data_IF_276039922155
#
_entry.id   IF_276039922155
#
_cell.length_a   1.000
_cell.length_b   1.000
_cell.length_c   1.000
_cell.angle_alpha   90.00
_cell.angle_beta   90.00
_cell.angle_gamma   90.00
#
_symmetry.space_group_name_H-M   'P 1'
#
loop_
_entity.id
_entity.type
_entity.pdbx_description
1 polymer ?
#
# COMPACT_ATOMS: atom_id res chain seq x y z
N UNK A 1 16.25 23.93 -2.76
CA UNK A 1 15.38 23.06 -2.52
C UNK A 1 15.97 21.66 -1.80
N UNK A 2 15.77 21.91 -0.45
CA UNK A 2 16.59 20.51 0.18
C UNK A 2 16.38 18.93 -0.24
N UNK A 3 16.81 17.89 0.02
CA UNK A 3 16.54 16.19 -0.02
C UNK A 3 15.50 16.18 -0.06
N UNK A 4 14.65 16.65 0.99
CA UNK A 4 13.23 16.29 1.75
C UNK A 4 12.34 16.67 0.55
N UNK A 5 12.46 17.96 0.55
CA UNK A 5 11.33 18.60 -1.03
C UNK A 5 11.47 18.09 -2.36
N UNK A 6 12.96 17.43 -2.52
CA UNK A 6 12.80 16.65 -4.04
C UNK A 6 11.77 15.33 -4.03
N UNK A 7 12.45 14.55 -2.47
CA UNK A 7 11.61 13.21 -2.61
C UNK A 7 9.96 13.43 -2.23
N UNK A 8 9.61 14.32 -1.77
CA UNK A 8 8.29 15.28 -1.73
C UNK A 8 7.79 15.28 -2.89
N UNK A 9 8.54 15.75 -3.90
CA UNK A 9 7.61 16.47 -5.17
C UNK A 9 7.87 14.98 -6.30
N UNK A 10 8.72 14.66 -5.99
CA UNK A 10 8.69 12.80 -7.02
C UNK A 10 7.97 12.26 -6.40
N UNK A 11 7.36 11.80 -5.57
CA UNK A 11 5.94 11.04 -4.75
C UNK A 11 4.72 12.14 -4.90
N UNK A 12 4.36 12.93 -4.77
CA UNK A 12 3.43 13.59 -5.64
C UNK A 12 2.94 13.36 -6.88
N UNK A 13 4.90 13.72 -7.79
CA UNK A 13 4.23 13.05 -9.30
C UNK A 13 4.16 12.02 -9.69
N UNK A 14 5.09 10.88 -8.66
CA UNK A 14 4.49 9.38 -8.91
C UNK A 14 2.67 8.97 -8.41
N UNK A 15 2.40 9.50 -7.66
CA UNK A 15 0.93 9.52 -7.17
C UNK A 15 -0.07 10.18 -8.25
N UNK A 16 0.21 11.00 -8.83
CA UNK A 16 -0.82 12.19 -9.80
C UNK A 16 -0.37 10.98 -10.94
N UNK A 17 0.65 10.26 -11.07
CA UNK A 17 0.74 9.72 -13.07
C UNK A 17 0.06 8.65 -12.44
N UNK A 18 -0.24 7.52 -11.62
CA UNK A 18 -0.55 6.21 -11.27
C UNK A 18 -2.30 6.99 -11.47
N UNK A 19 -2.70 7.81 -10.73
CA UNK A 19 -4.07 8.46 -10.83
C UNK A 19 -4.80 8.71 -12.24
N UNK A 20 -3.71 9.10 -13.16
CA UNK A 20 -3.77 9.26 -14.37
C UNK A 20 -3.92 8.25 -15.10
N UNK A 21 -3.39 7.32 -14.81
CA UNK A 21 -3.18 6.20 -15.85
C UNK A 21 -3.49 4.67 -15.95
N UNK A 22 -3.52 4.61 -14.29
CA UNK A 22 -4.28 3.70 -13.73
C UNK A 22 -6.22 3.51 -13.72
N UNK A 23 -6.36 2.55 -14.43
CA UNK A 23 -8.29 3.04 -14.22
C UNK A 23 -8.76 2.45 -13.13
N UNK A 24 -7.82 1.60 -12.00
CA UNK A 24 -8.55 1.78 -10.86
C UNK A 24 -7.68 1.44 -9.74
N UNK A 25 -6.84 2.30 -8.69
CA UNK A 25 -5.45 2.36 -8.22
C UNK A 25 -6.28 2.69 -6.74
N UNK A 26 -5.29 1.85 -5.68
CA UNK A 26 -5.84 2.15 -4.36
C UNK A 26 -4.22 2.13 -3.75
N UNK A 27 -4.88 2.84 -2.14
CA UNK A 27 -3.63 3.16 -1.72
C UNK A 27 -3.48 2.11 -0.02
N UNK A 28 -2.94 1.23 -0.04
CA UNK A 28 -2.65 0.64 0.90
C UNK A 28 -2.05 1.17 2.52
N UNK A 29 -3.06 1.16 3.38
CA UNK A 29 -3.12 1.97 4.66
C UNK A 29 -2.92 1.05 6.04
N UNK A 30 -1.68 0.92 6.54
CA UNK A 30 -1.45 -0.41 7.66
C UNK A 30 -1.92 0.47 8.73
N UNK A 31 -2.20 2.03 9.21
CA UNK A 31 -1.71 2.78 10.37
C UNK A 31 -0.86 2.98 10.52
N UNK A 32 0.65 2.94 10.50
CA UNK A 32 1.98 2.47 10.27
C UNK A 32 2.67 4.08 9.84
N UNK A 33 3.39 4.16 10.50
CA UNK A 33 4.45 5.94 10.13
C UNK A 33 4.25 6.07 8.54
N UNK A 34 4.99 5.11 7.90
CA UNK A 34 5.18 5.04 6.44
C UNK A 34 3.53 5.28 5.58
N UNK A 35 2.39 4.39 5.75
CA UNK A 35 1.19 4.86 5.32
C UNK A 35 0.68 5.70 5.62
N UNK A 36 0.95 6.22 7.02
CA UNK A 36 0.83 7.66 7.54
C UNK A 36 1.29 9.26 6.66
N UNK A 37 2.13 9.26 6.22
CA UNK A 37 3.02 9.68 5.81
C UNK A 37 2.72 9.79 4.06
N UNK A 38 2.73 8.75 3.81
CA UNK A 38 1.94 8.45 2.32
C UNK A 38 0.06 9.30 2.29
N UNK A 39 -0.29 9.07 3.06
CA UNK A 39 -1.75 9.30 3.15
C UNK A 39 -1.54 10.91 3.33
N UNK A 40 -0.64 11.59 4.10
CA UNK A 40 -0.33 12.80 3.68
C UNK A 40 0.01 13.10 2.48
N UNK A 41 1.22 12.74 1.74
CA UNK A 41 1.47 12.79 0.35
C UNK A 41 0.42 12.83 -0.64
N UNK A 42 -0.22 12.41 -0.42
CA UNK A 42 -1.62 11.88 -1.00
C UNK A 42 -2.57 13.00 -1.44
N UNK A 43 -3.06 13.57 0.52
CA UNK A 43 -3.30 14.65 0.53
C UNK A 43 -2.95 15.98 -0.01
N UNK A 44 -1.72 16.49 -0.03
CA UNK A 44 -0.74 16.94 -0.93
C UNK A 44 -0.65 17.11 -2.12
N UNK A 45 -0.83 15.74 -2.82
CA UNK A 45 -0.72 15.72 -4.19
C UNK A 45 -2.19 15.87 -5.04
N UNK A 46 -2.86 15.88 -4.29
CA UNK A 46 -4.61 16.61 -4.63
C UNK A 46 -5.34 17.40 -4.43
N UNK A 47 -4.74 18.47 -3.68
CA UNK A 47 -5.26 19.48 -2.77
C UNK A 47 -5.54 20.15 -4.30
N UNK A 48 -6.74 21.24 -3.72
CA UNK A 48 -7.82 21.27 -2.67
C UNK A 48 -8.55 20.42 -2.63
N UNK A 49 -8.71 19.20 -3.68
CA UNK A 49 -9.23 17.69 -3.97
C UNK A 49 -8.78 17.07 -3.00
N UNK A 50 -9.92 15.81 -2.77
CA UNK A 50 -9.65 14.71 -2.58
C UNK A 50 -8.75 13.34 -3.45
N UNK A 51 -7.83 12.77 -2.44
CA UNK A 51 -7.01 11.67 -3.83
C UNK A 51 -8.51 10.99 -4.50
N UNK A 52 -8.33 10.66 -6.04
CA UNK A 52 -9.24 10.16 -6.44
C UNK A 52 -9.12 8.70 -6.00
N UNK A 53 -9.19 8.20 -5.50
CA UNK A 53 -8.99 6.48 -5.00
C UNK A 53 -9.02 6.25 -3.89
N UNK A 54 -9.61 5.31 -3.43
CA UNK A 54 -9.86 4.66 -2.29
C UNK A 54 -8.88 4.00 -1.58
N UNK A 55 -8.92 4.18 0.10
CA UNK A 55 -7.71 3.79 1.17
C UNK A 55 -7.72 2.17 1.49
N UNK A 56 -7.13 1.28 1.41
CA UNK A 56 -7.44 -0.32 1.94
C UNK A 56 -6.53 -0.68 3.05
N UNK A 57 -7.32 -0.63 4.53
CA UNK A 57 -6.80 -1.49 5.53
C UNK A 57 -7.06 -2.59 5.21
N UNK A 58 -6.12 -3.45 5.38
CA UNK A 58 -6.25 -5.23 5.64
C UNK A 58 -6.20 -5.21 6.98
N UNK A 59 -7.49 -5.70 8.07
CA UNK A 59 -7.89 -6.12 8.83
C UNK A 59 -7.40 -7.56 9.67
N UNK A 60 -5.90 -7.87 10.49
CA UNK A 60 -5.68 -8.96 10.30
C UNK A 60 -6.05 -10.02 11.86
N UNK A 61 -7.23 -8.67 12.19
CA UNK A 61 -7.67 -9.33 13.52
C UNK A 61 -7.29 -8.98 14.78
N UNK A 62 -5.97 -9.00 15.10
CA UNK A 62 -5.23 -8.98 16.00
C UNK A 62 -4.71 -7.68 16.15
N UNK A 63 -5.38 -6.65 16.16
CA UNK A 63 -4.70 -5.12 16.49
C UNK A 63 -5.48 -4.64 17.65
N UNK A 64 -4.79 -3.12 18.22
CA UNK A 64 -5.57 -2.87 19.37
C UNK A 64 -6.20 -1.79 18.80
N UNK A 65 -7.43 -1.96 19.51
CA UNK A 65 -8.64 -1.09 19.17
C UNK A 65 -8.57 0.20 19.25
N UNK A 66 -7.45 1.16 19.54
CA UNK A 66 -7.61 2.23 19.65
C UNK A 66 -6.80 2.56 18.22
N UNK A 67 -5.96 1.52 17.52
CA UNK A 67 -5.27 1.86 16.12
C UNK A 67 -6.39 2.25 14.85
N UNK A 68 -7.58 1.22 15.20
CA UNK A 68 -8.97 1.02 14.69
C UNK A 68 -9.66 2.49 14.63
N UNK A 69 -9.77 2.32 16.14
CA UNK A 69 -10.46 4.34 15.98
C UNK A 69 -9.82 5.00 15.42
N UNK A 70 -8.22 5.07 15.61
CA UNK A 70 -7.32 6.18 14.80
C UNK A 70 -7.88 6.62 13.68
N UNK A 71 -7.84 5.43 13.08
CA UNK A 71 -7.90 4.79 11.00
C UNK A 71 -9.53 5.52 10.80
N UNK A 72 -10.14 5.50 11.48
CA UNK A 72 -11.98 5.87 11.40
C UNK A 72 -11.56 6.85 12.28
N UNK A 73 -11.20 7.92 12.63
CA UNK A 73 -11.32 9.04 12.90
C UNK A 73 -10.53 10.08 11.78
N UNK A 74 -8.94 8.99 11.60
CA UNK A 74 -8.04 9.78 10.35
C UNK A 74 -8.91 9.80 8.84
N UNK A 75 -9.75 8.99 8.91
CA UNK A 75 -11.09 8.69 7.64
C UNK A 75 -11.63 9.76 7.21
N UNK A 76 -12.26 9.76 8.90
CA UNK A 76 -13.35 10.99 9.02
C UNK A 76 -12.90 12.52 8.95
N UNK A 77 -11.54 13.09 9.55
CA UNK A 77 -10.98 13.71 9.41
C UNK A 77 -10.68 14.28 8.19
N UNK A 78 -10.74 13.68 7.22
CA UNK A 78 -9.70 13.92 5.68
C UNK A 78 -10.98 13.31 4.86
N UNK A 79 -11.96 12.61 5.28
CA UNK A 79 -13.29 12.44 4.33
C UNK A 79 -12.63 11.50 3.21
N UNK A 80 -11.85 10.56 3.23
CA UNK A 80 -11.02 9.33 2.95
C UNK A 80 -12.28 8.48 2.33
N UNK A 81 -12.60 8.17 1.34
CA UNK A 81 -12.80 6.71 1.67
C UNK A 81 -12.00 5.34 1.92
N UNK A 82 -12.29 5.02 3.20
CA UNK A 82 -11.76 3.84 3.90
C UNK A 82 -11.92 2.64 3.43
N UNK A 83 -11.22 1.34 2.38
CA UNK A 83 -11.89 0.12 2.49
C UNK A 83 -11.18 -0.60 3.66
N UNK A 84 -11.83 -1.49 4.40
CA UNK A 84 -11.66 -2.52 5.21
C UNK A 84 -11.76 -4.15 5.19
N UNK A 85 -10.93 -5.05 5.10
CA UNK A 85 -10.76 -6.20 4.28
C UNK A 85 -10.09 -6.89 5.28
N UNK A 86 -11.07 -8.16 5.61
CA UNK A 86 -11.01 -9.23 6.60
C UNK A 86 -10.63 -11.01 5.80
N UNK A 87 -9.85 -11.72 6.03
CA UNK A 87 -9.91 -12.78 5.22
C UNK A 87 -10.45 -13.71 6.29
N UNK A 88 -12.18 -13.54 6.37
CA UNK A 88 -13.03 -14.45 6.85
C UNK A 88 -12.34 -16.06 7.04
N UNK A 89 -12.18 -16.35 6.31
CA UNK A 89 -11.53 -17.97 6.03
C UNK A 89 -10.92 -18.03 6.63
N UNK A 90 -9.69 -17.24 6.85
CA UNK A 90 -8.79 -17.01 8.18
C UNK A 90 -9.07 -17.24 9.60
N UNK A 91 -10.64 -16.23 9.50
CA UNK A 91 -11.06 -16.02 11.46
C UNK A 91 -11.88 -17.35 11.26
N UNK A 92 -12.44 -17.89 10.59
CA UNK A 92 -12.84 -19.14 10.81
C UNK A 92 -12.28 -20.33 11.02
N UNK A 93 -10.87 -20.41 10.60
CA UNK A 93 -9.58 -21.65 10.85
C UNK A 93 -9.06 -21.34 11.79
N UNK A 94 -9.74 -19.75 12.86
CA UNK A 94 -8.26 -19.61 14.25
C UNK A 94 -7.42 -19.29 14.29
N UNK A 95 -7.17 -18.41 12.75
CA UNK A 95 -5.91 -18.67 12.44
C UNK A 95 -5.48 -17.08 13.71
N UNK A 96 -4.68 -17.41 14.18
CA UNK A 96 -3.32 -16.70 15.37
C UNK A 96 -2.26 -15.95 15.37
N UNK A 97 -1.56 -15.02 15.82
CA UNK A 97 -0.15 -15.12 15.58
C UNK A 97 0.37 -15.73 16.54
N UNK A 98 -0.11 -16.57 17.88
CA UNK A 98 0.42 -17.30 18.49
C UNK A 98 0.84 -18.80 17.99
N UNK A 99 -0.44 -19.14 17.94
CA UNK A 99 -0.13 -20.96 17.00
C UNK A 99 0.58 -20.87 15.65
N UNK A 100 0.29 -19.73 15.66
CA UNK A 100 0.57 -19.86 13.86
C UNK A 100 1.54 -19.25 13.17
N UNK A 101 2.34 -18.25 13.89
CA UNK A 101 3.48 -16.93 13.78
C UNK A 101 3.64 -17.14 12.09
N UNK A 102 4.36 -17.38 11.73
CA UNK A 102 4.71 -16.94 10.08
C UNK A 102 3.63 -17.07 9.03
N UNK A 103 2.96 -18.40 9.27
CA UNK A 103 1.62 -18.24 8.61
C UNK A 103 0.38 -17.62 9.04
N UNK A 104 0.49 -17.05 10.15
CA UNK A 104 -0.86 -15.69 10.58
C UNK A 104 -0.20 -14.52 9.60
N UNK A 105 0.78 -14.30 9.24
CA UNK A 105 0.97 -13.36 8.74
C UNK A 105 0.75 -13.41 6.87
N UNK A 106 0.90 -14.37 6.92
CA UNK A 106 0.51 -14.75 5.03
C UNK A 106 -0.65 -14.86 4.86
N UNK A 107 -1.74 -15.61 5.79
CA UNK A 107 -2.90 -15.91 5.24
C UNK A 107 -3.42 -14.66 5.47
N UNK A 108 -3.64 -13.87 6.84
CA UNK A 108 -4.27 -13.08 7.51
C UNK A 108 -3.62 -11.42 7.15
N UNK A 109 -2.81 -11.56 6.01
CA UNK A 109 -2.38 -10.01 5.59
C UNK A 109 -1.67 -10.49 4.22
N UNK A 110 -0.92 -10.90 3.42
CA UNK A 110 -0.24 -10.82 2.37
C UNK A 110 -1.96 -12.07 1.37
N UNK A 111 -2.09 -13.19 1.88
CA UNK A 111 -3.47 -13.64 1.07
C UNK A 111 -4.92 -12.56 1.04
N UNK A 112 -4.89 -12.34 2.29
CA UNK A 112 -6.20 -11.21 2.58
C UNK A 112 -5.72 -9.64 1.60
N UNK A 113 -4.83 -9.34 1.39
CA UNK A 113 -4.43 -8.34 0.42
C UNK A 113 -4.93 -8.75 -1.38
N UNK A 114 -4.34 -9.97 -0.93
CA UNK A 114 -4.70 -10.14 -2.86
C UNK A 114 -6.38 -10.73 -2.94
N UNK A 115 -6.70 -11.25 -2.10
CA UNK A 115 -8.07 -11.52 -2.08
C UNK A 115 -9.05 -9.99 -2.98
N UNK A 116 -8.17 -9.03 -1.99
CA UNK A 116 -9.13 -7.87 -1.47
C UNK A 116 -8.80 -7.40 -2.84
N UNK A 117 -7.56 -7.15 -3.48
CA UNK A 117 -7.27 -6.83 -4.89
C UNK A 117 -8.43 -7.11 -6.00
N UNK A 118 -7.97 -8.80 -5.79
CA UNK A 118 -9.06 -9.12 -6.93
C UNK A 118 -10.81 -8.74 -6.44
N UNK A 119 -11.66 -8.72 -5.58
CA UNK A 119 -12.90 -8.69 -4.88
C UNK A 119 -13.13 -7.18 -5.69
N UNK A 120 -12.34 -6.32 -5.57
CA UNK A 120 -12.74 -4.42 -5.77
C UNK A 120 -11.77 -4.56 -7.29
N UNK A 121 -11.59 -5.41 -7.62
CA UNK A 121 -10.66 -5.21 -9.10
C UNK A 121 -9.73 -3.92 -9.03
N UNK A 122 -8.96 -4.05 -8.12
CA UNK A 122 -8.00 -2.94 -7.90
C UNK A 122 -6.52 -3.35 -9.26
N UNK A 123 -6.38 -2.15 -9.73
CA UNK A 123 -5.15 -2.22 -11.03
C UNK A 123 -3.75 -1.82 -10.77
N UNK A 124 -3.78 -1.00 -9.67
CA UNK A 124 -2.42 -0.59 -9.07
C UNK A 124 -2.48 -0.49 -7.24
N UNK A 125 -1.80 -0.69 -6.59
CA UNK A 125 -1.72 -0.58 -4.96
C UNK A 125 -0.54 0.42 -4.82
N UNK A 126 -0.70 1.61 -4.22
CA UNK A 126 0.25 2.24 -3.58
C UNK A 126 0.81 2.03 -2.39
N UNK A 127 2.42 1.14 -2.07
CA UNK A 127 2.29 0.97 -0.84
C UNK A 127 4.14 1.13 -0.36
N UNK A 128 4.30 1.39 0.75
CA UNK A 128 5.28 2.08 1.34
C UNK A 128 6.52 1.44 1.84
N UNK A 129 7.81 1.59 1.00
CA UNK A 129 8.93 0.70 1.52
C UNK A 129 10.20 1.09 0.84
N UNK A 130 11.06 0.35 1.35
CA UNK A 130 12.72 0.69 1.20
C UNK A 130 13.61 -0.79 0.06
N UNK A 131 14.10 -0.21 -0.52
CA UNK A 131 14.80 -1.56 -1.20
C UNK A 131 15.39 -2.70 0.21
N UNK A 132 16.29 -1.77 0.70
CA UNK A 132 17.37 -2.14 1.99
C UNK A 132 16.40 -2.62 3.08
N UNK A 133 15.30 -2.59 3.15
CA UNK A 133 14.56 -2.80 4.39
C UNK A 133 14.79 -4.44 4.58
N UNK A 134 14.58 -4.99 3.39
CA UNK A 134 14.68 -6.38 3.19
C UNK A 134 14.38 -7.13 1.99
N UNK A 135 15.30 -8.38 2.21
CA UNK A 135 16.18 -9.16 1.11
C UNK A 135 15.11 -8.98 -0.41
N UNK A 136 13.78 -9.32 0.31
CA UNK A 136 12.57 -9.44 -0.80
C UNK A 136 11.72 -8.16 -1.36
N UNK A 137 12.70 -7.32 -1.37
CA UNK A 137 11.86 -5.94 -1.83
C UNK A 137 13.21 -5.68 -2.60
N UNK A 138 14.59 -6.12 -2.58
CA UNK A 138 15.44 -5.13 -3.22
C UNK A 138 15.03 -5.36 -5.16
N UNK A 139 14.23 -6.13 -5.33
CA UNK A 139 13.56 -6.19 -6.40
C UNK A 139 12.89 -5.08 -6.86
N UNK A 140 12.35 -4.87 -5.82
CA UNK A 140 11.21 -3.78 -6.09
C UNK A 140 11.59 -2.78 -6.90
N UNK A 141 10.54 -2.33 -8.07
CA UNK A 141 10.87 -0.75 -8.40
C UNK A 141 10.09 0.35 -8.30
N UNK A 142 10.15 1.50 -8.88
CA UNK A 142 9.09 2.33 -8.43
C UNK A 142 7.39 2.06 -8.84
N UNK A 143 7.55 1.47 -10.77
CA UNK A 143 6.14 0.90 -10.70
C UNK A 143 6.82 -0.42 -11.03
N UNK A 144 6.54 -0.99 -9.60
CA UNK A 144 6.57 -2.71 -9.79
C UNK A 144 5.29 -3.59 -10.46
N UNK A 145 5.53 -3.90 -11.69
CA UNK A 145 4.74 -4.83 -12.66
C UNK A 145 4.31 -6.36 -12.12
N UNK A 146 3.52 -6.74 -11.92
CA UNK A 146 3.10 -7.71 -11.75
C UNK A 146 2.28 -9.05 -12.15
N UNK A 147 2.10 -10.16 -12.32
CA UNK A 147 1.47 -10.99 -12.89
C UNK A 147 0.51 -11.39 -12.58
N UNK A 148 -0.80 -12.33 -13.02
CA UNK A 148 -2.24 -12.50 -12.65
C UNK A 148 -2.51 -13.04 -11.37
N UNK A 149 -1.25 -13.59 -10.82
CA UNK A 149 -1.53 -13.71 -9.47
C UNK A 149 -0.42 -13.21 -8.18
N UNK A 150 -0.51 -12.16 -8.83
CA UNK A 150 0.15 -10.86 -7.64
C UNK A 150 1.61 -11.01 -7.44
N UNK A 151 2.30 -12.04 -8.50
CA UNK A 151 3.56 -12.07 -8.15
C UNK A 151 4.81 -11.17 -9.44
N UNK A 152 5.47 -10.68 -8.57
CA UNK A 152 6.28 -9.68 -9.36
C UNK A 152 7.03 -10.63 -10.69
N UNK A 153 6.35 -9.98 -11.53
CA UNK A 153 7.23 -10.17 -13.09
C UNK A 153 8.35 -9.56 -13.63
N UNK A 154 9.00 -10.54 -13.45
CA UNK A 154 10.45 -10.37 -13.89
C UNK A 154 10.82 -9.91 -15.44
N UNK A 155 9.93 -9.99 -16.07
CA UNK A 155 9.90 -9.94 -17.94
C UNK A 155 8.90 -8.14 -18.40
N UNK A 156 8.58 -8.15 -17.35
CA UNK A 156 7.70 -6.50 -17.83
C UNK A 156 8.06 -5.51 -16.58
N UNK A 157 9.14 -5.58 -16.22
CA UNK A 157 9.39 -4.48 -15.74
C UNK A 157 10.06 -3.08 -16.41
N UNK A 158 9.45 -2.36 -16.13
CA UNK A 158 9.81 -1.25 -16.57
C UNK A 158 11.41 -0.27 -16.86
N UNK A 159 12.47 -0.22 -17.16
CA UNK A 159 13.66 0.29 -17.15
C UNK A 159 14.03 1.45 -16.47
N UNK A 160 14.52 1.74 -15.29
CA UNK A 160 14.16 3.02 -13.89
C UNK A 160 15.68 2.88 -13.63
N UNK A 161 16.79 3.52 -15.16
CA UNK A 161 17.70 3.72 -14.84
C UNK A 161 18.12 5.09 -14.40
N UNK A 162 17.71 6.15 -14.09
CA UNK A 162 17.99 6.92 -13.48
C UNK A 162 17.52 7.20 -11.94
N UNK A 163 16.77 5.76 -11.39
CA UNK A 163 16.45 5.76 -10.00
C UNK A 163 17.26 4.66 -9.49
N UNK A 164 17.65 3.74 -9.93
CA UNK A 164 18.50 2.39 -9.59
C UNK A 164 19.24 2.63 -7.95
N UNK A 165 19.87 3.74 -8.05
CA UNK A 165 20.44 4.25 -6.41
C UNK A 165 19.06 4.69 -5.35
N UNK A 166 18.06 5.04 -5.90
CA UNK A 166 16.79 5.81 -5.04
C UNK A 166 16.85 3.96 -4.08
N UNK A 167 16.49 4.38 -2.55
CA UNK A 167 16.70 3.25 -1.74
C UNK A 167 14.64 3.71 -1.25
N UNK A 168 14.68 4.82 -1.33
CA UNK A 168 13.29 4.91 -1.31
C UNK A 168 12.32 4.93 -2.26
N UNK A 169 10.89 4.02 -1.88
CA UNK A 169 10.23 3.84 -3.19
C UNK A 169 8.72 3.59 -2.78
N UNK A 170 7.81 3.93 -3.08
CA UNK A 170 6.37 4.07 -3.82
C UNK A 170 5.79 2.86 -4.45
N UNK A 171 5.96 1.90 -4.16
CA UNK A 171 5.33 0.55 -4.73
C UNK A 171 4.39 0.74 -5.31
N UNK A 172 4.33 0.74 -6.27
CA UNK A 172 2.89 0.07 -7.48
C UNK A 172 2.68 -1.19 -7.91
#
# INVERSE_FOLDING_TARGET
MDHLDELEAEAIYIMREVAAQCEKPVMLYSIGKDSSVMLHLALKAFYPEKPPFPFLHVNTTWKFKEMIAFRDKVAEQYGIEMLEYINEEGVRQGINPFDHGAAYTDIMKTQALKQALNKYGFTAAFGGGRRDEEKSRAKERIFSFRNAEHAWDPKNQRPEMWKLYNLSLIHI
#
